data_IF_717803286757
#
_entry.id   IF_717803286757
#
_cell.length_a   1.000
_cell.length_b   1.000
_cell.length_c   1.000
_cell.angle_alpha   90.00
_cell.angle_beta   90.00
_cell.angle_gamma   90.00
#
_symmetry.space_group_name_H-M   'P 1'
#
loop_
_entity.id
_entity.type
_entity.pdbx_description
1 polymer ?
#
# COMPACT_ATOMS: atom_id res chain seq x y z
N UNK A 1 -15.92 32.88 -66.96
CA UNK A 1 -14.69 32.36 -68.00
C UNK A 1 -13.51 31.76 -66.80
N UNK A 2 -13.10 30.40 -66.83
CA UNK A 2 -12.69 29.88 -68.00
C UNK A 2 -12.44 28.44 -67.57
N UNK A 3 -13.36 28.01 -68.89
CA UNK A 3 -12.84 26.45 -68.54
C UNK A 3 -11.57 25.57 -68.91
N UNK A 4 -10.64 25.75 -67.73
CA UNK A 4 -9.26 24.57 -67.98
C UNK A 4 -9.42 22.70 -67.46
N UNK A 5 -9.38 22.26 -69.09
CA UNK A 5 -9.55 21.16 -69.31
C UNK A 5 -9.25 20.34 -68.20
N UNK A 6 -10.33 19.22 -68.23
CA UNK A 6 -10.53 17.92 -67.82
C UNK A 6 -9.48 16.76 -67.43
N UNK A 7 -8.57 16.98 -67.92
CA UNK A 7 -7.14 16.03 -67.70
C UNK A 7 -6.26 16.82 -67.24
N UNK A 8 -5.97 17.75 -66.74
CA UNK A 8 -4.71 17.97 -65.78
C UNK A 8 -5.05 17.59 -64.11
N UNK A 9 -6.46 17.56 -63.74
CA UNK A 9 -6.95 17.69 -62.21
C UNK A 9 -6.48 16.80 -61.88
N UNK A 10 -6.59 15.04 -62.52
CA UNK A 10 -6.75 13.57 -62.14
C UNK A 10 -4.86 13.52 -61.61
N UNK A 11 -4.12 13.85 -62.31
CA UNK A 11 -2.58 14.04 -61.77
C UNK A 11 -2.32 14.41 -60.72
N UNK A 12 -2.88 15.68 -60.80
CA UNK A 12 -2.73 17.07 -59.54
C UNK A 12 -3.33 16.48 -57.92
N UNK A 13 -4.55 16.08 -58.21
CA UNK A 13 -5.61 15.34 -56.91
C UNK A 13 -4.86 14.45 -56.70
N UNK A 14 -4.75 13.27 -57.60
CA UNK A 14 -4.15 11.77 -56.75
C UNK A 14 -2.66 11.87 -56.41
N UNK A 15 -1.54 12.60 -56.86
CA UNK A 15 -0.38 12.27 -56.13
C UNK A 15 0.26 13.14 -55.59
N UNK A 16 -0.12 14.50 -55.56
CA UNK A 16 0.43 15.25 -54.77
C UNK A 16 0.01 14.91 -52.71
N UNK A 17 -1.09 14.59 -52.93
CA UNK A 17 -1.64 14.02 -51.28
C UNK A 17 -0.89 13.17 -51.24
N UNK A 18 -0.22 12.02 -51.51
CA UNK A 18 0.02 10.94 -51.61
C UNK A 18 1.96 10.77 -51.44
N UNK A 19 2.71 12.54 -52.02
CA UNK A 19 3.61 12.53 -51.95
C UNK A 19 3.73 13.65 -50.43
N UNK A 20 3.05 14.50 -49.81
CA UNK A 20 3.00 14.84 -48.99
C UNK A 20 2.80 13.77 -47.28
N UNK A 21 2.10 12.64 -47.71
CA UNK A 21 2.08 11.89 -46.22
C UNK A 21 3.50 11.54 -46.17
N UNK A 22 4.04 11.20 -47.57
CA UNK A 22 5.51 10.41 -46.67
C UNK A 22 6.54 11.27 -46.19
N UNK A 23 6.60 12.64 -46.26
CA UNK A 23 7.61 13.61 -45.86
C UNK A 23 7.03 13.98 -44.34
N UNK A 24 6.67 13.51 -43.58
CA UNK A 24 6.53 13.79 -42.38
C UNK A 24 5.95 12.25 -41.38
N UNK A 25 6.96 11.26 -42.00
CA UNK A 25 7.30 10.05 -41.00
C UNK A 25 8.72 10.19 -40.70
N UNK A 26 8.73 10.89 -39.64
CA UNK A 26 9.98 10.18 -38.71
C UNK A 26 9.45 11.08 -37.50
N UNK A 27 8.39 10.51 -36.73
CA UNK A 27 8.47 10.94 -34.98
C UNK A 27 7.84 10.02 -34.07
N UNK A 28 8.95 9.14 -33.51
CA UNK A 28 8.87 8.88 -32.31
C UNK A 28 7.83 7.60 -31.70
N UNK A 29 8.25 6.58 -31.15
CA UNK A 29 7.14 6.04 -30.41
C UNK A 29 7.11 6.60 -29.25
N UNK A 30 6.27 6.26 -28.38
CA UNK A 30 5.59 6.49 -26.47
C UNK A 30 5.48 7.66 -25.56
N UNK A 31 4.51 8.57 -26.73
CA UNK A 31 4.03 9.39 -25.84
C UNK A 31 1.57 9.22 -25.65
N UNK A 32 1.91 8.16 -25.09
CA UNK A 32 0.61 8.24 -24.74
C UNK A 32 0.68 9.55 -23.27
N UNK A 33 -0.17 10.19 -23.13
CA UNK A 33 -0.21 10.89 -21.94
C UNK A 33 -1.06 10.35 -21.06
N UNK A 34 0.32 9.92 -20.13
CA UNK A 34 -0.66 9.36 -18.78
C UNK A 34 -0.73 10.26 -18.08
N UNK A 35 -1.64 10.92 -18.05
CA UNK A 35 -2.05 12.00 -16.62
C UNK A 35 -1.95 11.32 -15.64
N UNK A 36 -1.09 11.86 -14.52
CA UNK A 36 -0.27 11.37 -13.80
C UNK A 36 -1.28 10.96 -12.53
N UNK A 37 -2.13 10.46 -12.38
CA UNK A 37 -3.02 9.56 -11.69
C UNK A 37 -3.07 10.32 -10.12
N UNK A 38 -3.55 11.34 -9.99
CA UNK A 38 -3.76 12.00 -8.36
C UNK A 38 -3.41 10.60 -7.63
N UNK A 39 -2.22 10.19 -6.74
CA UNK A 39 -1.95 9.27 -5.78
C UNK A 39 -3.15 9.53 -4.53
N UNK A 40 -3.99 9.03 -4.61
CA UNK A 40 -5.31 9.13 -3.75
C UNK A 40 -4.12 9.62 -1.66
N UNK A 41 -3.84 10.76 -1.33
CA UNK A 41 -3.06 11.03 -0.50
C UNK A 41 -3.35 10.10 0.29
N UNK A 42 -2.57 8.69 0.71
CA UNK A 42 -2.62 7.83 1.62
C UNK A 42 -2.70 8.11 2.80
N UNK A 43 -3.47 8.25 3.95
CA UNK A 43 -3.54 8.83 5.42
C UNK A 43 -2.10 7.91 5.67
N UNK A 44 -1.50 8.53 6.83
CA UNK A 44 -0.41 8.08 7.39
C UNK A 44 -0.94 6.01 7.69
N UNK A 45 -0.04 5.39 7.60
CA UNK A 45 -0.34 4.02 8.54
C UNK A 45 -0.01 4.14 9.64
N UNK A 46 -1.34 3.33 10.56
CA UNK A 46 -1.25 3.51 11.71
C UNK A 46 -0.34 2.47 12.19
N UNK A 47 0.47 3.20 12.83
CA UNK A 47 1.98 2.81 13.63
C UNK A 47 1.25 2.34 15.12
N UNK A 48 1.80 0.98 15.00
CA UNK A 48 1.63 0.45 16.32
C UNK A 48 2.46 0.66 17.20
N UNK A 49 1.46 1.12 18.46
CA UNK A 49 1.97 1.97 19.76
C UNK A 49 3.23 1.09 20.23
N UNK A 50 4.42 1.94 20.58
CA UNK A 50 5.93 1.06 21.46
C UNK A 50 5.00 0.36 22.32
N UNK A 51 6.03 -1.00 22.36
CA UNK A 51 6.49 -1.94 23.81
C UNK A 51 6.77 -1.40 25.22
N UNK A 52 6.07 -1.15 25.73
CA UNK A 52 6.73 -0.36 27.06
C UNK A 52 6.95 -1.53 28.16
N UNK A 53 6.35 -2.91 28.21
CA UNK A 53 6.73 -3.64 29.27
C UNK A 53 6.90 -5.16 28.57
N UNK A 54 7.04 -6.40 29.05
CA UNK A 54 7.11 -7.82 28.51
C UNK A 54 6.97 -8.76 29.69
N UNK A 55 6.21 -9.56 28.91
CA UNK A 55 5.75 -10.86 30.17
C UNK A 55 5.90 -11.89 29.54
N UNK A 56 6.20 -13.31 30.24
CA UNK A 56 6.75 -14.44 29.57
C UNK A 56 5.40 -15.31 30.45
N UNK A 57 5.15 -16.50 29.52
CA UNK A 57 4.61 -17.64 30.04
C UNK A 57 5.56 -18.45 29.42
N UNK A 58 5.17 -19.62 30.53
CA UNK A 58 6.38 -20.95 30.03
C UNK A 58 5.08 -21.93 29.70
N UNK A 59 4.99 -22.60 29.14
CA UNK A 59 3.84 -23.49 28.72
C UNK A 59 4.18 -24.78 28.71
N UNK A 60 3.33 -26.37 29.46
CA UNK A 60 4.12 -27.25 29.54
C UNK A 60 2.74 -28.08 29.57
N UNK A 61 3.25 -28.71 28.59
CA UNK A 61 2.18 -30.09 28.00
C UNK A 61 2.15 -30.70 28.84
N UNK A 62 1.49 -31.80 29.49
CA UNK A 62 1.52 -32.96 30.07
C UNK A 62 2.71 -32.98 31.05
N UNK A 63 3.79 -33.48 30.66
CA UNK A 63 5.27 -33.28 31.59
C UNK A 63 6.56 -32.90 30.53
N UNK A 64 6.01 -32.16 29.23
CA UNK A 64 7.14 -31.74 28.31
C UNK A 64 6.92 -30.30 28.32
N UNK A 65 8.20 -29.49 28.43
CA UNK A 65 8.30 -27.94 27.67
C UNK A 65 7.87 -27.75 26.51
N UNK A 66 7.12 -27.09 26.50
CA UNK A 66 6.23 -26.85 24.77
C UNK A 66 7.65 -25.53 24.21
N UNK A 67 7.39 -24.80 25.07
CA UNK A 67 7.77 -23.30 25.03
C UNK A 67 7.48 -22.76 25.75
N UNK A 68 7.91 -21.31 25.23
CA UNK A 68 7.94 -20.09 26.02
C UNK A 68 7.10 -18.85 25.09
N UNK A 69 5.89 -18.63 25.63
CA UNK A 69 5.39 -17.39 25.15
C UNK A 69 6.04 -15.51 25.43
N UNK A 70 6.63 -14.44 24.62
CA UNK A 70 6.65 -13.33 25.46
C UNK A 70 6.07 -12.74 24.57
N UNK A 71 5.18 -11.66 25.81
CA UNK A 71 4.05 -10.66 25.22
C UNK A 71 4.14 -9.47 25.68
N UNK A 72 4.30 -9.09 24.49
CA UNK A 72 4.61 -7.01 24.57
C UNK A 72 3.48 -6.65 25.17
N UNK A 73 3.11 -5.61 25.96
CA UNK A 73 2.30 -5.02 26.28
C UNK A 73 2.72 -3.05 25.95
N UNK A 74 1.32 -2.66 25.89
CA UNK A 74 1.51 -1.36 25.83
C UNK A 74 1.11 -0.50 26.50
N UNK A 75 1.31 -0.43 27.21
CA UNK A 75 1.45 0.46 28.69
C UNK A 75 0.76 2.21 28.55
N UNK A 76 1.54 2.54 27.36
CA UNK A 76 1.42 4.14 26.69
C UNK A 76 -0.51 4.28 26.34
N UNK A 77 -1.27 2.80 25.83
CA UNK A 77 -2.64 2.43 25.13
C UNK A 77 -3.72 2.20 26.37
N UNK A 78 -2.85 1.57 27.41
CA UNK A 78 -3.65 0.68 28.52
C UNK A 78 -3.12 0.49 30.07
N UNK A 79 -2.39 1.44 30.59
CA UNK A 79 -1.65 1.49 31.72
C UNK A 79 -2.30 1.22 32.57
N UNK A 80 -3.20 1.01 33.07
CA UNK A 80 -4.31 -0.22 34.17
C UNK A 80 -4.57 -1.38 34.17
N UNK A 81 -4.56 -1.57 33.19
CA UNK A 81 -4.69 -3.09 32.02
C UNK A 81 -3.23 -3.68 32.34
N UNK A 82 -2.19 -3.15 31.27
CA UNK A 82 -0.83 -3.35 31.92
C UNK A 82 -0.36 -3.69 33.13
N UNK A 83 -0.69 -2.77 33.95
CA UNK A 83 -0.54 -3.18 35.63
C UNK A 83 -0.47 -4.45 36.13
N UNK A 84 -2.04 -4.06 36.00
CA UNK A 84 -2.84 -6.05 36.46
C UNK A 84 -2.10 -6.77 35.91
N UNK A 85 -2.19 -6.96 34.79
CA UNK A 85 -1.50 -7.81 34.11
C UNK A 85 -0.11 -8.66 33.93
N UNK A 86 1.03 -7.25 34.50
CA UNK A 86 1.77 -7.50 35.04
C UNK A 86 2.13 -8.21 36.47
N UNK A 87 1.39 -7.62 37.28
CA UNK A 87 1.18 -8.45 38.64
C UNK A 87 0.64 -9.47 39.01
N UNK A 88 -0.45 -10.17 37.59
CA UNK A 88 -0.69 -11.47 37.85
C UNK A 88 0.03 -12.31 37.17
N UNK A 89 1.12 -11.92 36.57
CA UNK A 89 2.44 -12.87 36.10
C UNK A 89 3.28 -12.75 37.20
N UNK A 90 3.28 -11.87 37.77
CA UNK A 90 4.63 -11.63 38.83
C UNK A 90 3.61 -12.65 40.52
N UNK A 91 2.62 -12.49 40.14
CA UNK A 91 2.01 -13.09 41.78
C UNK A 91 1.96 -12.29 42.88
N UNK A 92 2.47 -10.80 42.68
CA UNK A 92 2.91 -9.99 43.74
C UNK A 92 1.49 -9.68 44.57
N UNK A 93 0.22 -9.74 44.08
CA UNK A 93 -1.34 -9.14 44.52
C UNK A 93 -1.67 -10.34 45.45
N UNK A 94 -1.22 -11.43 45.66
CA UNK A 94 -2.16 -12.76 46.23
C UNK A 94 -3.02 -12.83 45.51
N UNK A 95 -3.41 -13.90 45.98
CA UNK A 95 -5.10 -14.33 45.56
C UNK A 95 -6.24 -13.07 45.68
N UNK A 96 -7.15 -13.26 45.06
CA UNK A 96 -8.26 -12.36 44.87
C UNK A 96 -9.18 -13.20 45.73
N UNK A 97 -10.11 -12.19 46.81
CA UNK A 97 -11.01 -12.68 47.60
C UNK A 97 -11.74 -13.72 46.95
N UNK A 98 -11.46 -14.93 46.78
CA UNK A 98 -13.06 -15.66 46.19
C UNK A 98 -13.84 -15.77 47.18
N UNK A 99 -15.18 -14.95 46.98
CA UNK A 99 -16.57 -15.86 47.22
C UNK A 99 -16.24 -16.83 47.16
N UNK A 100 -16.31 -18.11 48.13
CA UNK A 100 -16.25 -19.57 48.55
C UNK A 100 -17.06 -19.61 49.34
#
# INVERSE_FOLDING_TARGET
>A
MAAIRRNQFWVVCFWIPLWLILLFQEGNASDVPMKKAHLPKMKPKKTMPPVTHQVYIDIKIESEHVGKIIFGLFGTIAPKAVENFKSLCACDKGNGKLSG
#
